data_IF_745495328998
#
_entry.id   IF_745495328998
#
_cell.length_a   1.000
_cell.length_b   1.000
_cell.length_c   1.000
_cell.angle_alpha   90.00
_cell.angle_beta   90.00
_cell.angle_gamma   90.00
#
_symmetry.space_group_name_H-M   'P 1'
#
loop_
_entity.id
_entity.type
_entity.pdbx_description
1 polymer ?
#
# COMPACT_ATOMS: atom_id res chain seq x y z
N UNK A 1 32.53 43.60 -36.09
CA UNK A 1 32.14 42.24 -35.53
C UNK A 1 32.62 41.98 -34.07
N UNK A 2 33.91 41.92 -34.81
CA UNK A 2 35.01 40.74 -34.08
C UNK A 2 35.36 41.84 -32.90
N UNK A 3 35.81 43.11 -33.95
CA UNK A 3 36.26 44.07 -33.21
C UNK A 3 35.12 44.93 -32.11
N UNK A 4 34.25 44.93 -32.32
CA UNK A 4 33.55 45.08 -30.91
C UNK A 4 33.25 43.76 -29.59
N UNK A 5 33.42 42.79 -29.98
CA UNK A 5 33.37 41.86 -29.01
C UNK A 5 34.72 41.66 -28.23
N UNK A 6 35.65 42.10 -28.74
CA UNK A 6 37.16 42.70 -28.44
C UNK A 6 37.57 43.68 -27.51
N UNK A 7 36.62 44.80 -28.19
CA UNK A 7 36.53 45.76 -27.34
C UNK A 7 35.68 45.89 -26.12
N UNK A 8 34.82 44.93 -26.05
CA UNK A 8 33.96 44.27 -25.05
C UNK A 8 34.35 43.64 -24.17
N UNK A 9 35.03 42.79 -24.15
CA UNK A 9 35.96 41.87 -23.25
C UNK A 9 37.29 43.13 -22.64
N UNK A 10 38.01 43.57 -23.51
CA UNK A 10 39.01 45.07 -22.62
C UNK A 10 38.24 45.67 -21.70
N UNK A 11 36.95 45.96 -21.88
CA UNK A 11 36.34 46.93 -20.93
C UNK A 11 35.91 45.94 -19.63
N UNK A 12 35.82 44.91 -19.50
CA UNK A 12 35.60 43.88 -19.14
C UNK A 12 36.81 43.40 -18.07
N UNK A 13 38.03 43.68 -18.64
CA UNK A 13 39.17 43.23 -17.79
C UNK A 13 40.13 44.58 -17.76
N UNK A 14 39.53 45.93 -17.69
CA UNK A 14 39.78 46.72 -17.37
C UNK A 14 38.76 47.52 -15.84
N UNK A 15 37.64 47.03 -15.56
CA UNK A 15 37.45 46.93 -14.67
C UNK A 15 36.72 45.79 -14.24
N UNK A 16 38.08 45.05 -13.37
CA UNK A 16 38.11 43.63 -13.04
C UNK A 16 37.49 43.64 -11.69
N UNK A 17 37.15 44.60 -10.72
CA UNK A 17 36.32 44.70 -9.09
C UNK A 17 35.03 44.39 -9.62
N UNK A 18 34.35 45.57 -10.56
CA UNK A 18 33.05 46.50 -10.89
C UNK A 18 32.26 44.99 -11.77
N UNK A 19 32.96 44.00 -12.40
CA UNK A 19 32.47 42.83 -13.31
C UNK A 19 32.29 41.88 -13.12
N UNK A 20 33.34 42.02 -11.71
CA UNK A 20 33.07 40.60 -10.51
C UNK A 20 31.85 40.51 -9.57
N UNK A 21 31.87 41.44 -9.61
CA UNK A 21 30.86 41.99 -8.00
C UNK A 21 29.66 42.00 -9.16
N UNK A 22 29.23 42.37 -10.21
CA UNK A 22 28.17 42.38 -10.90
C UNK A 22 27.86 40.63 -11.34
N UNK A 23 28.99 39.90 -12.04
CA UNK A 23 28.65 38.55 -12.33
C UNK A 23 28.08 38.06 -11.16
N UNK A 24 28.98 38.48 -9.64
CA UNK A 24 28.55 37.24 -8.58
C UNK A 24 27.12 37.54 -8.04
N UNK A 25 27.04 38.79 -8.46
CA UNK A 25 25.30 39.11 -7.76
C UNK A 25 24.69 38.29 -8.71
N UNK A 26 24.62 38.18 -10.09
CA UNK A 26 24.04 37.62 -10.81
C UNK A 26 23.92 36.20 -10.72
N UNK A 27 25.17 35.38 -10.27
CA UNK A 27 25.37 34.09 -10.00
C UNK A 27 24.74 33.53 -8.69
N UNK A 28 24.94 34.49 -7.86
CA UNK A 28 23.95 34.55 -6.54
C UNK A 28 22.42 34.70 -6.87
N UNK A 29 22.02 35.22 -7.48
CA UNK A 29 20.22 35.35 -7.70
C UNK A 29 20.30 34.02 -8.24
N UNK A 30 20.88 33.28 -9.46
CA UNK A 30 20.38 32.41 -10.22
C UNK A 30 20.77 30.91 -9.13
N UNK A 31 21.40 30.97 -8.19
CA UNK A 31 21.76 29.83 -7.58
C UNK A 31 20.88 29.94 -6.49
N UNK A 32 20.54 30.97 -5.61
CA UNK A 32 19.66 31.02 -4.41
C UNK A 32 18.03 30.86 -5.43
N UNK A 33 17.58 30.75 -6.48
CA UNK A 33 16.29 30.88 -7.72
C UNK A 33 16.36 29.13 -7.23
N UNK A 34 17.60 28.35 -7.65
CA UNK A 34 17.08 27.36 -8.59
C UNK A 34 17.08 26.62 -6.92
N UNK A 35 18.30 26.85 -5.75
CA UNK A 35 18.42 26.13 -4.37
C UNK A 35 16.83 25.62 -3.99
N UNK A 36 16.32 27.24 -4.09
CA UNK A 36 14.41 27.01 -3.57
C UNK A 36 13.54 26.54 -4.23
N UNK A 37 13.57 26.60 -5.51
CA UNK A 37 12.69 25.45 -6.69
C UNK A 37 13.12 24.45 -6.25
N UNK A 38 14.58 23.75 -6.38
CA UNK A 38 14.56 22.21 -6.21
C UNK A 38 14.04 21.49 -4.39
N UNK A 39 14.58 22.08 -3.34
CA UNK A 39 14.49 22.57 -2.06
C UNK A 39 12.72 22.03 -1.87
N UNK A 40 11.76 23.21 -2.78
CA UNK A 40 10.39 22.93 -3.02
C UNK A 40 10.11 21.98 -3.50
N UNK A 41 10.11 21.63 -4.67
CA UNK A 41 9.87 20.02 -5.60
C UNK A 41 10.20 18.80 -4.53
N UNK A 42 11.55 18.81 -4.31
CA UNK A 42 12.16 17.98 -3.54
C UNK A 42 11.16 17.38 -2.22
N UNK A 43 10.72 18.51 -1.40
CA UNK A 43 10.11 18.49 -0.38
C UNK A 43 8.31 18.00 -0.50
N UNK A 44 8.12 18.64 -1.59
CA UNK A 44 6.72 18.22 -1.84
C UNK A 44 6.65 16.89 -2.15
N UNK A 45 7.88 16.33 -3.18
CA UNK A 45 7.73 14.88 -3.45
C UNK A 45 7.90 14.14 -2.14
N UNK A 46 9.35 14.44 -1.59
CA UNK A 46 9.32 13.55 0.18
C UNK A 46 7.59 13.72 0.46
N UNK A 47 7.13 14.67 0.54
CA UNK A 47 5.97 14.78 1.68
C UNK A 47 4.60 13.73 1.06
N UNK A 48 4.45 13.82 -0.53
CA UNK A 48 3.80 13.04 -1.18
C UNK A 48 4.17 11.47 -0.89
N UNK A 49 5.66 11.19 -0.92
CA UNK A 49 5.98 9.82 -0.40
C UNK A 49 5.55 9.59 0.95
N UNK A 50 5.51 10.55 1.97
CA UNK A 50 5.36 9.87 3.24
C UNK A 50 3.66 9.61 3.21
N UNK A 51 3.13 10.98 2.31
CA UNK A 51 1.43 10.71 2.87
C UNK A 51 1.25 9.50 2.36
N UNK A 52 1.47 9.21 0.59
CA UNK A 52 0.63 7.76 -0.06
C UNK A 52 1.42 6.63 0.97
N UNK A 53 2.39 6.35 1.38
CA UNK A 53 3.62 5.04 1.37
C UNK A 53 4.18 5.32 0.18
N UNK A 54 5.51 4.48 0.51
CA UNK A 54 6.53 4.52 -0.98
C UNK A 54 5.50 3.48 -1.94
N UNK A 55 5.01 4.43 -3.23
CA UNK A 55 5.33 3.96 -4.67
C UNK A 55 4.12 3.26 -5.57
N UNK A 56 2.77 3.25 -4.57
CA UNK A 56 2.13 2.06 -5.17
C UNK A 56 1.02 2.50 -5.71
N UNK A 57 0.34 3.80 -5.36
CA UNK A 57 -0.18 4.68 -5.96
C UNK A 57 -2.04 3.68 -5.38
N UNK A 58 -2.13 3.55 -4.46
CA UNK A 58 -3.48 2.09 -4.09
C UNK A 58 -4.12 2.85 -3.25
N UNK A 59 -5.32 3.30 -3.74
CA UNK A 59 -6.65 3.53 -2.67
C UNK A 59 -7.23 2.63 -1.99
N UNK A 60 -7.43 2.59 -0.69
CA UNK A 60 -7.84 0.96 -0.40
C UNK A 60 -9.45 2.04 -0.17
N UNK A 61 -10.56 1.09 -0.01
CA UNK A 61 -12.02 1.25 -0.22
C UNK A 61 -12.06 0.37 0.61
N UNK A 62 -12.69 0.54 1.82
CA UNK A 62 -13.22 -0.42 3.56
C UNK A 62 -14.59 -0.03 3.52
N UNK A 63 -14.89 -0.50 4.31
CA UNK A 63 -16.57 -0.59 4.71
C UNK A 63 -16.19 0.20 6.31
N UNK A 64 -17.26 1.54 6.48
CA UNK A 64 -17.27 2.48 7.61
C UNK A 64 -18.43 2.55 8.37
N UNK A 65 -18.39 2.68 9.19
CA UNK A 65 -20.09 3.08 10.20
C UNK A 65 -19.52 4.51 10.77
N UNK A 66 -19.91 4.89 10.22
CA UNK A 66 -20.15 6.69 11.21
C UNK A 66 -18.43 7.24 10.01
N UNK A 67 -17.98 7.90 11.55
CA UNK A 67 -16.54 7.72 11.55
C UNK A 67 -15.23 6.91 11.45
N UNK A 68 -15.88 5.85 11.72
CA UNK A 68 -14.61 4.68 12.40
C UNK A 68 -14.95 3.88 10.76
N UNK A 69 -13.72 2.64 11.07
CA UNK A 69 -13.81 1.31 10.22
C UNK A 69 -14.63 0.76 10.70
N UNK A 70 -15.66 -0.74 10.12
CA UNK A 70 -16.29 -1.24 10.29
C UNK A 70 -15.18 -2.57 10.39
N UNK A 71 -15.16 -3.02 11.83
CA UNK A 71 -14.22 -4.61 11.83
C UNK A 71 -15.31 -5.89 11.78
N UNK A 72 -15.25 -6.24 11.18
CA UNK A 72 -16.14 -7.77 10.62
C UNK A 72 -15.92 -8.57 11.79
N UNK A 73 -15.05 -8.54 13.07
CA UNK A 73 -14.97 -8.96 14.14
C UNK A 73 -16.18 -8.44 14.89
N UNK A 74 -17.15 -7.38 14.43
CA UNK A 74 -17.97 -7.25 15.11
C UNK A 74 -19.60 -7.97 14.29
N UNK A 75 -19.35 -8.58 13.53
CA UNK A 75 -20.25 -8.91 13.00
C UNK A 75 -20.28 -9.01 11.40
N UNK A 76 -21.47 -9.61 10.60
CA UNK A 76 -21.68 -9.37 9.65
C UNK A 76 -22.42 -7.86 9.33
N UNK A 77 -22.56 -7.21 8.74
CA UNK A 77 -23.05 -6.06 8.63
C UNK A 77 -24.40 -5.92 7.65
N UNK A 78 -25.68 -5.64 8.55
CA UNK A 78 -26.67 -5.98 8.04
C UNK A 78 -26.92 -5.21 6.58
N UNK A 79 -27.31 -5.74 5.95
CA UNK A 79 -27.61 -5.03 4.26
C UNK A 79 -26.70 -4.67 3.51
N UNK A 80 -25.38 -5.30 3.78
CA UNK A 80 -24.40 -5.13 2.76
C UNK A 80 -23.92 -6.63 2.32
N UNK A 81 -24.06 -6.93 1.15
CA UNK A 81 -24.38 -8.16 0.17
C UNK A 81 -22.36 -7.70 -0.17
N UNK A 82 -21.72 -9.25 -0.12
CA UNK A 82 -20.76 -9.40 -1.04
C UNK A 82 -20.95 -8.38 -2.49
N UNK A 83 -19.25 -7.80 -2.87
CA UNK A 83 -18.95 -7.50 -4.39
C UNK A 83 -19.22 -8.16 -5.57
N UNK A 84 -20.29 -8.15 -6.44
CA UNK A 84 -20.24 -9.08 -7.64
C UNK A 84 -18.89 -9.34 -8.27
N UNK A 85 -18.77 -10.18 -9.37
CA UNK A 85 -17.63 -10.08 -10.16
C UNK A 85 -18.23 -8.62 -11.19
N UNK A 86 -19.20 -8.85 -11.37
CA UNK A 86 -19.74 -7.34 -12.36
C UNK A 86 -18.99 -6.48 -11.94
N UNK A 87 -19.40 -5.62 -10.60
CA UNK A 87 -18.36 -4.92 -10.09
C UNK A 87 -17.13 -4.75 -9.59
N UNK A 88 -16.67 -5.80 -9.64
CA UNK A 88 -15.26 -6.22 -9.12
C UNK A 88 -14.36 -6.07 -11.05
N UNK A 89 -15.31 -6.45 -11.79
CA UNK A 89 -15.01 -6.05 -13.55
C UNK A 89 -14.78 -4.63 -13.53
N UNK A 90 -16.13 -3.93 -13.57
CA UNK A 90 -16.33 -2.77 -13.31
C UNK A 90 -14.91 -1.61 -12.94
N UNK A 91 -14.89 -2.22 -11.77
CA UNK A 91 -13.45 -1.23 -11.44
C UNK A 91 -12.46 -1.57 -12.16
N UNK A 92 -11.79 -2.35 -12.48
CA UNK A 92 -10.99 -2.96 -13.38
C UNK A 92 -10.42 -2.24 -14.04
N UNK A 93 -11.77 -2.05 -15.17
CA UNK A 93 -11.99 -1.41 -16.19
C UNK A 93 -11.87 0.23 -15.93
N UNK A 94 -11.95 0.71 -14.82
CA UNK A 94 -11.92 1.79 -14.81
C UNK A 94 -10.59 2.43 -15.45
N UNK A 95 -10.91 3.75 -16.50
CA UNK A 95 -9.67 4.27 -17.07
C UNK A 95 -8.37 4.71 -16.58
N UNK A 96 -8.73 5.19 -15.68
CA UNK A 96 -7.01 5.69 -14.96
C UNK A 96 -7.21 4.86 -13.29
N UNK A 97 -7.61 3.34 -13.33
CA UNK A 97 -7.08 2.52 -12.80
C UNK A 97 -6.18 1.30 -13.31
N UNK A 98 -5.08 1.43 -12.89
CA UNK A 98 -3.93 0.39 -13.50
C UNK A 98 -4.29 -0.79 -12.92
N UNK A 99 -4.65 -1.45 -11.67
CA UNK A 99 -5.20 -2.73 -11.44
C UNK A 99 -6.37 -2.45 -10.21
N UNK A 100 -6.68 -3.74 -9.49
CA UNK A 100 -7.60 -3.70 -8.82
C UNK A 100 -7.61 -4.90 -8.16
N UNK A 101 -7.54 -5.13 -6.93
CA UNK A 101 -7.65 -6.45 -5.56
C UNK A 101 -8.86 -6.61 -4.76
N UNK A 102 -9.41 -7.60 -4.65
CA UNK A 102 -10.19 -7.54 -3.27
C UNK A 102 -10.04 -8.53 -2.64
N UNK A 103 -10.19 -8.39 -1.26
CA UNK A 103 -9.42 -9.11 -0.17
C UNK A 103 -10.12 -9.13 0.95
N UNK A 104 -10.34 -9.89 1.66
CA UNK A 104 -11.34 -10.17 3.23
C UNK A 104 -9.92 -9.66 3.82
N UNK A 105 -10.15 -9.03 4.99
CA UNK A 105 -8.91 -9.04 6.12
C UNK A 105 -9.54 -8.85 8.11
N UNK A 106 -8.84 -9.75 9.09
CA UNK A 106 -9.42 -10.07 10.41
C UNK A 106 -8.62 -9.53 10.77
N UNK A 107 -8.40 -8.43 12.14
CA UNK A 107 -7.52 -8.05 12.76
C UNK A 107 -7.58 -9.18 13.91
N UNK A 108 -6.35 -9.05 15.12
CA UNK A 108 -6.44 -9.59 15.87
C UNK A 108 -6.36 -10.86 15.94
N UNK A 109 -6.60 -11.40 14.96
CA UNK A 109 -6.85 -13.09 14.68
C UNK A 109 -6.26 -13.92 15.61
N UNK A 110 -7.72 -14.64 16.99
CA UNK A 110 -6.75 -15.77 17.80
C UNK A 110 -6.47 -17.19 16.93
N UNK A 111 -5.30 -17.68 17.43
CA UNK A 111 -4.95 -18.93 17.55
C UNK A 111 -4.60 -19.19 15.40
N UNK A 112 -3.80 -18.36 15.45
CA UNK A 112 -2.30 -18.33 14.35
C UNK A 112 -1.42 -19.05 15.42
N UNK A 113 -0.82 -20.59 14.75
CA UNK A 113 -0.06 -21.21 15.96
C UNK A 113 1.09 -22.12 14.83
N UNK A 114 2.18 -22.40 14.71
CA UNK A 114 3.23 -22.93 14.91
C UNK A 114 3.24 -23.55 15.89
N UNK A 115 4.00 -24.64 15.69
CA UNK A 115 4.22 -26.59 16.56
C UNK A 115 4.97 -25.28 17.88
N UNK A 116 5.68 -24.35 17.91
CA UNK A 116 6.32 -23.72 19.06
C UNK A 116 6.06 -22.71 19.08
N UNK A 117 5.06 -21.66 18.51
CA UNK A 117 5.38 -20.30 18.34
C UNK A 117 3.94 -19.99 18.09
N UNK A 118 3.39 -19.13 18.90
CA UNK A 118 2.34 -18.79 18.80
C UNK A 118 1.70 -16.88 18.40
N UNK A 119 1.34 -16.47 16.90
CA UNK A 119 0.94 -15.23 17.03
C UNK A 119 -0.83 -14.74 17.71
N UNK A 120 0.15 -14.18 18.36
CA UNK A 120 -1.49 -13.11 19.58
C UNK A 120 -1.26 -12.03 18.77
N UNK A 121 -2.94 -11.77 18.13
CA UNK A 121 -3.00 -10.38 17.46
C UNK A 121 -2.49 -10.42 16.16
N UNK A 122 -2.56 -11.82 15.45
CA UNK A 122 -2.38 -11.82 13.85
C UNK A 122 -3.20 -11.37 12.87
N UNK A 123 -2.66 -10.42 11.84
CA UNK A 123 -3.39 -10.22 10.82
C UNK A 123 -3.93 -11.30 9.78
N UNK A 124 -5.26 -11.76 9.82
CA UNK A 124 -5.22 -12.79 8.68
C UNK A 124 -5.96 -11.65 7.44
N UNK A 125 -5.41 -12.15 6.39
CA UNK A 125 -6.07 -11.69 4.97
C UNK A 125 -6.26 -12.70 4.00
N UNK A 126 -7.82 -12.87 3.29
CA UNK A 126 -7.89 -13.40 2.37
C UNK A 126 -7.85 -12.83 0.96
N UNK A 127 -6.78 -13.12 0.11
CA UNK A 127 -6.55 -12.37 -0.78
C UNK A 127 -6.46 -12.86 -2.26
N UNK A 128 -7.27 -12.47 -3.11
CA UNK A 128 -6.99 -12.24 -4.80
C UNK A 128 -6.08 -12.52 -5.16
N UNK A 129 -5.53 -12.86 -6.81
CA UNK A 129 -4.33 -13.09 -7.57
C UNK A 129 -3.51 -11.37 -8.09
N UNK A 130 -4.45 -10.57 -7.71
CA UNK A 130 -3.85 -9.33 -7.81
C UNK A 130 -3.49 -8.71 -6.66
N UNK A 131 -3.65 -9.47 -5.71
CA UNK A 131 -3.34 -8.65 -4.47
C UNK A 131 -2.44 -8.09 -3.95
N UNK A 132 -1.02 -8.92 -4.69
CA UNK A 132 0.48 -8.46 -3.79
C UNK A 132 1.00 -7.88 -5.36
N UNK A 133 0.50 -8.15 -6.58
CA UNK A 133 0.67 -6.48 -7.78
C UNK A 133 0.38 -6.00 -7.31
N UNK A 134 -1.09 -5.35 -6.59
CA UNK A 134 -1.85 -4.03 -6.67
C UNK A 134 -1.68 -3.19 -5.11
N UNK A 135 -1.07 -3.72 -3.61
CA UNK A 135 -0.77 -3.57 -3.09
C UNK A 135 0.76 -3.35 -2.94
N UNK A 136 1.99 -3.91 -3.95
CA UNK A 136 3.18 -3.49 -3.80
C UNK A 136 4.05 -4.39 -3.40
N UNK A 137 3.41 -5.86 -2.70
CA UNK A 137 4.44 -6.66 -2.34
C UNK A 137 4.53 -8.23 -3.51
N UNK A 138 5.99 -8.81 -2.93
CA UNK A 138 6.96 -8.90 -3.21
C UNK A 138 6.94 -10.53 -2.86
N UNK A 139 7.49 -11.63 -3.33
CA UNK A 139 7.55 -12.97 -2.78
C UNK A 139 9.07 -12.95 -2.93
N UNK A 140 9.86 -12.71 -1.57
CA UNK A 140 10.88 -13.03 -1.33
C UNK A 140 11.79 -14.47 -1.48
N UNK A 141 11.11 -15.30 -0.94
CA UNK A 141 11.21 -16.70 -0.33
C UNK A 141 9.97 -17.81 -0.80
N UNK A 142 10.33 -18.56 -1.60
CA UNK A 142 9.42 -19.67 -2.29
C UNK A 142 8.44 -19.41 -3.48
N UNK A 143 7.21 -19.64 -3.28
CA UNK A 143 6.24 -19.16 -4.18
C UNK A 143 5.35 -18.01 -3.89
N UNK A 144 4.59 -17.44 -5.07
CA UNK A 144 3.25 -16.83 -4.71
C UNK A 144 2.28 -17.91 -5.26
N UNK A 145 1.11 -17.46 -4.59
CA UNK A 145 -0.22 -18.19 -5.12
C UNK A 145 -0.39 -18.59 -6.41
N UNK A 146 -0.92 -19.96 -6.81
CA UNK A 146 -0.81 -20.04 -8.59
C UNK A 146 -2.64 -20.63 -8.48
N UNK A 147 -2.81 -20.01 -9.36
CA UNK A 147 -4.13 -20.15 -10.01
C UNK A 147 -4.57 -21.48 -9.43
N UNK A 148 -4.19 -23.03 -9.56
CA UNK A 148 -4.52 -24.06 -9.15
C UNK A 148 -4.86 -23.62 -7.33
N UNK A 149 -4.42 -23.21 -6.49
CA UNK A 149 -4.46 -22.98 -4.85
C UNK A 149 -5.83 -22.21 -4.85
N UNK A 150 -6.54 -21.59 -5.60
CA UNK A 150 -7.74 -20.95 -5.83
C UNK A 150 -8.79 -21.97 -7.05
N UNK A 151 -8.46 -22.56 -7.37
CA UNK A 151 -9.69 -23.54 -8.28
C UNK A 151 -9.63 -24.54 -7.44
N UNK A 152 -8.62 -25.33 -6.21
CA UNK A 152 -9.02 -26.70 -5.64
C UNK A 152 -8.83 -25.97 -4.35
N UNK A 153 -8.96 -25.04 -4.01
CA UNK A 153 -9.04 -24.29 -2.38
C UNK A 153 -7.74 -25.15 -1.58
N UNK A 154 -6.76 -25.44 -2.13
CA UNK A 154 -5.82 -25.32 -1.39
C UNK A 154 -5.13 -24.63 -0.30
N UNK A 155 -5.28 -25.25 1.17
CA UNK A 155 -4.76 -24.71 2.29
C UNK A 155 -3.76 -24.06 2.17
N UNK A 156 -3.01 -23.23 2.12
CA UNK A 156 -1.63 -22.51 1.56
C UNK A 156 -1.83 -21.54 1.93
N UNK A 157 -0.43 -20.86 2.63
CA UNK A 157 -0.31 -19.55 3.51
C UNK A 157 1.03 -18.41 2.85
N UNK A 158 0.61 -17.22 2.59
CA UNK A 158 2.02 -16.42 2.59
C UNK A 158 2.53 -15.85 3.96
N UNK A 159 3.54 -15.50 4.58
CA UNK A 159 3.97 -15.40 5.64
C UNK A 159 4.40 -13.42 5.55
N UNK A 160 4.41 -12.39 6.08
CA UNK A 160 5.23 -11.47 6.20
C UNK A 160 6.67 -11.70 6.95
N UNK A 161 7.07 -10.64 6.87
CA UNK A 161 8.64 -10.58 7.44
C UNK A 161 8.56 -10.99 9.40
N UNK A 162 7.03 -10.32 9.72
CA UNK A 162 6.87 -10.12 11.20
C UNK A 162 6.59 -11.55 11.45
N UNK A 163 5.56 -11.93 10.89
CA UNK A 163 5.14 -13.19 10.96
C UNK A 163 6.25 -14.48 11.17
N UNK A 164 6.44 -14.64 9.97
CA UNK A 164 7.38 -15.51 9.46
C UNK A 164 8.61 -15.48 11.15
N UNK A 165 8.92 -14.27 11.44
CA UNK A 165 10.45 -14.43 12.66
C UNK A 165 9.80 -14.52 14.00
N UNK A 166 8.32 -14.51 14.00
CA UNK A 166 7.62 -15.00 15.35
C UNK A 166 6.94 -16.00 15.20
N UNK A 167 6.65 -16.82 14.10
CA UNK A 167 6.41 -18.34 14.36
C UNK A 167 7.66 -18.99 13.66
N UNK A 168 8.58 -18.50 13.35
CA UNK A 168 9.43 -19.85 13.44
C UNK A 168 10.88 -19.10 13.44
N UNK A 169 11.43 -18.66 14.55
CA UNK A 169 12.33 -17.25 14.96
C UNK A 169 13.82 -17.44 14.59
N UNK A 170 14.24 -18.72 14.30
CA UNK A 170 15.39 -19.72 13.56
C UNK A 170 15.74 -20.85 12.32
N UNK A 171 14.21 -20.88 12.53
CA UNK A 171 14.27 -22.12 11.00
C UNK A 171 13.35 -21.27 9.74
N UNK A 172 13.64 -22.09 8.55
CA UNK A 172 13.03 -21.42 7.71
C UNK A 172 11.16 -21.97 7.67
N UNK A 173 10.43 -21.48 7.35
CA UNK A 173 9.04 -21.43 8.03
C UNK A 173 8.47 -22.36 6.10
N UNK A 174 9.31 -22.56 5.29
CA UNK A 174 8.29 -22.89 4.15
C UNK A 174 8.37 -24.33 3.93
N UNK A 175 7.04 -24.77 3.51
CA UNK A 175 6.53 -25.87 3.77
C UNK A 175 6.03 -27.16 5.20
N UNK A 176 6.12 -25.57 6.24
CA UNK A 176 5.52 -26.30 7.22
C UNK A 176 4.45 -25.75 7.56
N UNK A 177 3.60 -26.31 8.42
CA UNK A 177 2.44 -26.45 8.81
C UNK A 177 1.94 -25.30 10.17
N UNK A 178 1.02 -24.02 9.90
CA UNK A 178 0.59 -23.08 10.85
C UNK A 178 -0.69 -23.22 10.68
N UNK A 179 -1.48 -23.88 12.24
CA UNK A 179 -2.81 -23.91 12.52
C UNK A 179 -3.44 -22.02 12.34
N UNK A 180 -4.08 -21.96 11.54
CA UNK A 180 -5.02 -20.77 11.84
C UNK A 180 -6.50 -21.29 12.29
N UNK A 181 -6.89 -20.64 13.57
CA UNK A 181 -8.17 -21.23 14.15
C UNK A 181 -8.33 -22.81 13.97
N UNK A 182 -7.57 -23.50 14.28
CA UNK A 182 -7.42 -24.93 13.85
C UNK A 182 -7.42 -25.83 12.76
N UNK A 183 -6.96 -24.70 11.41
CA UNK A 183 -6.89 -25.36 10.00
C UNK A 183 -5.79 -25.35 9.73
N UNK A 184 -5.06 -26.56 9.39
CA UNK A 184 -3.94 -26.66 9.05
C UNK A 184 -3.57 -26.16 7.58
N UNK A 185 -2.39 -25.01 7.76
CA UNK A 185 -2.08 -24.41 6.18
C UNK A 185 -0.83 -24.63 6.10
N UNK A 186 -0.35 -25.05 4.98
CA UNK A 186 1.04 -24.71 4.50
C UNK A 186 1.48 -23.88 4.18
N UNK A 187 3.20 -23.49 4.54
CA UNK A 187 3.61 -21.94 4.36
C UNK A 187 3.89 -22.27 2.64
N UNK A 188 3.95 -21.38 2.09
CA UNK A 188 4.38 -21.76 0.46
C UNK A 188 5.41 -20.81 -0.01
N UNK A 189 5.09 -19.72 1.21
CA UNK A 189 6.29 -18.48 0.14
C UNK A 189 6.03 -17.26 1.66
N UNK A 190 7.44 -16.21 1.42
CA UNK A 190 7.36 -14.90 2.11
C UNK A 190 7.56 -13.70 1.61
N UNK A 191 6.73 -13.14 1.80
CA UNK A 191 6.70 -11.72 1.59
C UNK A 191 6.72 -10.55 2.18
N UNK A 192 7.06 -9.58 0.99
CA UNK A 192 7.68 -8.20 2.09
C UNK A 192 7.34 -7.36 0.87
N UNK A 193 6.93 -5.85 1.41
CA UNK A 193 6.86 -4.54 0.41
C UNK A 193 8.13 -4.86 -0.47
N UNK A 194 7.90 -4.25 -1.85
CA UNK A 194 8.75 -4.43 -2.84
C UNK A 194 9.61 -2.85 -2.47
N UNK A 195 9.03 -1.68 -1.98
CA UNK A 195 9.04 -0.24 -1.94
C UNK A 195 9.76 -0.76 -0.12
N UNK A 196 11.05 -0.62 0.55
CA UNK A 196 11.41 -0.55 1.87
C UNK A 196 11.09 0.98 2.04
N UNK A 197 9.88 1.43 2.04
CA UNK A 197 9.73 2.83 2.40
C UNK A 197 10.05 2.91 3.56
N UNK A 198 11.29 3.85 4.12
CA UNK A 198 11.80 4.66 4.99
C UNK A 198 11.08 5.54 5.69
N UNK A 199 10.24 5.81 6.03
CA UNK A 199 9.69 7.42 6.44
C UNK A 199 10.91 8.00 7.19
N UNK A 200 11.21 9.25 7.23
CA UNK A 200 12.39 10.23 7.31
C UNK A 200 11.72 10.73 8.70
N UNK A 201 12.27 9.93 9.57
CA UNK A 201 11.73 10.62 11.19
C UNK A 201 12.66 11.96 11.57
N UNK A 202 12.03 12.97 11.49
CA UNK A 202 12.60 13.83 12.21
C UNK A 202 11.97 14.71 13.61
N UNK A 203 10.93 14.15 13.80
CA UNK A 203 10.25 14.24 15.09
C UNK A 203 10.09 13.41 16.07
N UNK A 204 9.22 13.04 17.31
CA UNK A 204 8.93 12.49 17.87
C UNK A 204 7.49 11.95 17.65
N UNK A 205 6.93 13.19 16.84
CA UNK A 205 5.22 12.91 16.52
C UNK A 205 5.90 12.06 15.00
N UNK A 206 6.47 12.42 14.13
CA UNK A 206 6.53 11.62 13.15
C UNK A 206 7.10 9.92 13.50
N UNK A 207 7.49 10.17 14.27
CA UNK A 207 8.08 8.75 15.17
C UNK A 207 6.90 7.87 15.97
N UNK A 208 5.89 8.52 16.12
CA UNK A 208 4.34 8.04 16.68
C UNK A 208 3.46 7.66 15.26
N UNK A 209 3.41 8.59 14.27
CA UNK A 209 2.65 8.40 12.98
C UNK A 209 2.96 7.04 12.35
N UNK A 210 4.60 6.98 12.20
CA UNK A 210 4.70 6.49 11.42
C UNK A 210 5.77 4.95 12.01
N UNK A 211 5.24 4.64 13.28
CA UNK A 211 5.95 3.46 14.13
C UNK A 211 4.47 2.94 14.17
N UNK A 212 4.33 1.80 12.78
CA UNK A 212 3.19 0.62 13.23
C UNK A 212 3.88 -0.30 14.13
N UNK A 213 2.75 -0.91 15.04
CA UNK A 213 3.05 -1.86 15.87
C UNK A 213 3.08 -2.88 14.17
N UNK A 214 4.15 -3.74 14.62
CA UNK A 214 3.97 -4.67 13.01
C UNK A 214 3.06 -6.19 13.97
N UNK A 215 2.01 -5.61 13.25
CA UNK A 215 1.11 -7.36 13.51
C UNK A 215 1.89 -8.26 12.20
N UNK A 216 2.27 -8.95 12.67
CA UNK A 216 2.19 -10.26 11.84
C UNK A 216 1.13 -10.80 11.22
N UNK A 217 1.02 -10.72 9.73
CA UNK A 217 0.31 -10.51 8.21
C UNK A 217 0.64 -11.94 7.75
N UNK A 218 -0.73 -12.45 8.17
CA UNK A 218 -0.92 -14.20 6.99
C UNK A 218 -2.07 -14.04 6.24
N UNK A 219 -1.10 -14.15 4.73
CA UNK A 219 -2.23 -14.21 3.47
C UNK A 219 -2.60 -15.84 3.21
N UNK A 220 -3.67 -15.67 2.99
CA UNK A 220 -4.25 -17.06 2.21
C UNK A 220 -5.22 -16.66 0.86
N UNK A 221 -5.59 -17.48 0.23
CA UNK A 221 -6.20 -17.68 -0.89
C UNK A 221 -7.39 -17.13 -0.65
N UNK A 222 -8.61 -16.42 -1.56
CA UNK A 222 -9.64 -15.42 -0.87
C UNK A 222 -11.05 -17.32 -0.84
N UNK A 223 -10.56 -17.89 -1.56
CA UNK A 223 -10.65 -19.23 -2.04
C UNK A 223 -11.18 -19.93 -0.36
N UNK A 224 -9.97 -19.92 -0.54
CA UNK A 224 -9.78 -20.75 1.14
C UNK A 224 -10.38 -20.45 2.00
N UNK A 225 -10.71 -19.13 2.54
CA UNK A 225 -10.99 -17.98 3.05
C UNK A 225 -12.39 -18.80 4.06
N UNK A 226 -13.74 -18.68 3.56
CA UNK A 226 -14.35 -19.29 4.34
C UNK A 226 -14.41 -20.92 4.95
N UNK A 227 -13.22 -21.31 4.55
CA UNK A 227 -13.02 -22.55 5.63
C UNK A 227 -12.61 -22.55 7.41
N UNK A 228 -12.12 -21.25 7.04
CA UNK A 228 -11.65 -20.80 8.89
C UNK A 228 -12.15 -20.04 9.28
N UNK A 229 -12.99 -18.76 8.51
CA UNK A 229 -13.84 -17.46 9.02
C UNK A 229 -15.25 -17.99 9.20
N UNK A 230 -15.70 -18.81 7.89
CA UNK A 230 -16.92 -18.93 7.74
C UNK A 230 -17.77 -17.94 7.34
N UNK A 231 -18.72 -17.88 6.39
CA UNK A 231 -19.27 -16.70 5.46
C UNK A 231 -19.13 -16.32 4.39
N UNK A 232 -19.66 -15.71 3.50
CA UNK A 232 -19.23 -14.65 2.76
C UNK A 232 -19.39 -13.25 2.48
N UNK A 233 -18.21 -12.86 3.45
CA UNK A 233 -18.18 -11.82 3.91
C UNK A 233 -17.86 -10.36 2.80
N UNK A 234 -18.24 -9.51 3.25
CA UNK A 234 -17.78 -8.32 2.10
C UNK A 234 -17.00 -7.92 1.90
N UNK A 235 -16.17 -7.95 0.56
CA UNK A 235 -14.44 -7.48 1.01
C UNK A 235 -14.72 -6.31 0.76
N UNK A 236 -13.26 -5.89 1.24
CA UNK A 236 -12.19 -4.38 0.75
C UNK A 236 -11.89 -4.53 -0.38
N UNK A 237 -12.06 -3.44 -1.11
CA UNK A 237 -10.87 -3.15 -2.26
C UNK A 237 -9.82 -2.21 -2.05
N UNK A 238 -8.80 -2.24 -3.27
CA UNK A 238 -7.57 -1.72 -2.99
C UNK A 238 -7.68 -1.22 -4.62
N UNK A 239 -7.48 -0.20 -5.41
CA UNK A 239 -7.24 0.09 -6.49
C UNK A 239 -6.00 1.11 -6.57
N UNK A 240 -5.36 0.67 -7.30
CA UNK A 240 -4.10 0.96 -7.87
C UNK A 240 -4.42 2.36 -9.20
N UNK A 241 -4.22 3.74 -9.06
CA UNK A 241 -3.86 4.48 -10.18
C UNK A 241 -3.25 4.51 -10.76
N UNK A 242 -2.91 4.93 -12.34
CA UNK A 242 -2.04 5.15 -13.04
C UNK A 242 -1.06 6.22 -12.62
N UNK A 243 -1.73 7.25 -12.06
CA UNK A 243 -1.14 8.68 -11.85
C UNK A 243 -1.42 8.89 -10.45
N UNK A 244 -0.57 9.32 -9.14
CA UNK A 244 -0.90 10.00 -8.54
C UNK A 244 -2.26 10.67 -8.36
N UNK A 245 -2.14 12.22 -9.18
CA UNK A 245 -3.59 12.71 -9.39
C UNK A 245 -4.55 12.22 -9.66
N UNK A 246 -4.65 11.07 -10.64
CA UNK A 246 -5.98 10.13 -10.25
C UNK A 246 -6.54 9.14 -9.29
N UNK A 247 -5.62 9.50 -8.13
CA UNK A 247 -6.02 8.01 -7.10
C UNK A 247 -7.64 8.88 -6.61
N UNK A 248 -8.04 10.56 -6.76
CA UNK A 248 -8.95 10.72 -5.94
C UNK A 248 -10.14 10.48 -6.73
N UNK A 249 -10.24 10.71 -7.78
CA UNK A 249 -11.05 10.25 -8.81
C UNK A 249 -11.09 8.84 -9.09
N UNK A 250 -10.19 7.96 -9.18
CA UNK A 250 -10.20 6.41 -9.45
C UNK A 250 -11.28 5.86 -7.77
N UNK A 251 -10.40 6.46 -6.47
CA UNK A 251 -11.26 6.20 -5.43
C UNK A 251 -13.11 6.51 -5.47
N UNK A 252 -12.95 7.72 -6.06
CA UNK A 252 -14.71 7.90 -5.78
C UNK A 252 -14.99 6.99 -6.43
N UNK A 253 -14.52 6.43 -7.99
CA UNK A 253 -15.77 5.92 -8.63
C UNK A 253 -15.63 4.19 -8.04
N UNK A 254 -14.57 3.76 -7.82
CA UNK A 254 -14.51 2.56 -7.25
C UNK A 254 -15.67 2.41 -5.95
N UNK A 255 -15.36 3.70 -5.14
CA UNK A 255 -16.70 3.79 -3.70
C UNK A 255 -17.66 3.71 -4.46
N UNK A 256 -18.28 4.23 -5.33
CA UNK A 256 -19.92 4.41 -5.95
C UNK A 256 -19.92 3.37 -6.42
N UNK A 257 -18.85 2.01 -7.48
CA UNK A 257 -19.70 0.62 -7.70
C UNK A 257 -19.70 0.38 -6.68
N UNK A 258 -18.95 0.04 -5.50
CA UNK A 258 -18.63 -0.73 -3.96
C UNK A 258 -20.36 -0.55 -3.43
N UNK A 259 -20.62 0.85 -3.39
CA UNK A 259 -21.46 1.08 -2.27
C UNK A 259 -22.89 0.45 -3.35
N UNK A 260 -23.13 -0.13 -4.22
CA UNK A 260 -24.49 -0.39 -4.90
C UNK A 260 -24.66 -1.72 -4.16
N UNK A 261 -23.50 -2.75 -3.57
CA UNK A 261 -23.68 -3.31 -2.67
C UNK A 261 -24.38 -3.29 -1.36
N UNK A 262 -24.43 -2.01 -0.71
CA UNK A 262 -24.81 -1.37 -0.15
C UNK A 262 -26.92 -1.05 -0.05
N UNK A 263 -27.17 -1.75 0.25
CA UNK A 263 -28.93 -2.08 0.58
C UNK A 263 -29.32 -1.62 1.81
N UNK A 264 -29.20 -1.28 3.12
CA UNK A 264 -29.10 -0.90 4.18
C UNK A 264 -29.22 0.55 4.42
N UNK A 265 -30.32 0.59 4.97
CA UNK A 265 -30.29 2.22 5.50
C UNK A 265 -29.81 2.58 6.80
N UNK A 266 -28.51 1.88 7.29
CA UNK A 266 -27.52 1.95 8.50
C UNK A 266 -26.92 3.34 7.81
N UNK A 267 -25.54 3.82 8.75
CA UNK A 267 -24.78 4.42 8.99
C UNK A 267 -23.71 3.79 8.21
N UNK A 268 -23.80 2.66 7.09
CA UNK A 268 -22.69 1.68 6.32
C UNK A 268 -22.73 2.31 5.54
N UNK A 269 -21.31 2.29 5.09
CA UNK A 269 -20.93 2.79 3.24
C UNK A 269 -19.55 2.40 3.09
N UNK A 270 -19.05 1.88 2.31
CA UNK A 270 -17.71 2.13 1.73
C UNK A 270 -17.43 3.69 1.31
N UNK A 271 -16.17 3.51 1.79
CA UNK A 271 -15.19 4.83 1.81
C UNK A 271 -13.49 4.56 1.27
N UNK A 272 -13.40 5.34 0.14
CA UNK A 272 -11.99 5.73 0.05
C UNK A 272 -11.35 6.55 0.96
N UNK A 273 -10.47 5.81 1.32
CA UNK A 273 -8.87 6.16 1.90
C UNK A 273 -7.95 7.40 1.37
#
# INVERSE_FOLDING_TARGET
MIENIRLAFQGIFSHKLRSFLTMLGVIIGIASIIAIVSTIQGTNEQIMQNLIGAGNNAVTISLRQGDGEYYMDSGLPAGVSPVTEEQKESIRKLPQAADATFYVTRSYVDGITSVNASLSSGRAMGIDTHYLSTCGYEVYSGRPFTENDYKVFHKVLLLDETAAGILFPDENPIGKIVEVRSEPFTVVGLIRKADKFQPVIESYEDYVTYTQEAYGMVLMPDASWPIVFLYDEPENCSVRAKRTEDMSSVGRDAESIMNKSVTGTGDISYRAE
#
